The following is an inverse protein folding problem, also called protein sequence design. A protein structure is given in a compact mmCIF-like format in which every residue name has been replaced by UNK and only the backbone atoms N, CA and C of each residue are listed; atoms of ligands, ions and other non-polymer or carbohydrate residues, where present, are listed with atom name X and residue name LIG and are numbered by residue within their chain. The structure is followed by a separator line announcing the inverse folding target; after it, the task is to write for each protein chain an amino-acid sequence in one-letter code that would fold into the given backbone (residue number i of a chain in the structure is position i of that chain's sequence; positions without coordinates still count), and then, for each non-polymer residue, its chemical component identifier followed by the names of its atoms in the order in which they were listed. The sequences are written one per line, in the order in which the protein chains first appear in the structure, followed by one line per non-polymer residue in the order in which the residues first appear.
data_IF_716392574851
#
_entry.id   IF_716392574851
#
_cell.length_a   1.000
_cell.length_b   1.000
_cell.length_c   1.000
_cell.angle_alpha   90.00
_cell.angle_beta   90.00
_cell.angle_gamma   90.00
#
_symmetry.space_group_name_H-M   'P 1'
#
loop_
_entity.id
_entity.type
_entity.pdbx_description
1 polymer ?
#
# COMPACT_ATOMS: atom_id res chain seq x y z
N UNK A 1 8.16 -16.75 30.48
CA UNK A 1 7.60 -15.39 30.58
C UNK A 1 8.03 -14.39 30.25
N UNK A 2 7.26 -13.48 28.97
CA UNK A 2 7.90 -12.50 28.47
C UNK A 2 7.65 -11.28 29.18
N UNK A 3 9.12 -10.96 29.44
CA UNK A 3 9.34 -9.60 29.89
C UNK A 3 9.05 -8.15 29.49
N UNK A 4 8.75 -8.44 28.12
CA UNK A 4 8.15 -7.31 27.38
C UNK A 4 7.11 -6.04 28.26
N UNK A 5 8.19 -4.88 28.33
CA UNK A 5 7.46 -3.77 29.04
C UNK A 5 6.13 -3.80 29.22
N UNK A 6 5.28 -3.01 30.20
CA UNK A 6 3.66 -2.77 29.56
C UNK A 6 3.57 -1.44 29.55
N UNK A 7 4.58 -0.50 29.70
CA UNK A 7 4.36 0.71 29.08
C UNK A 7 4.31 1.11 27.80
N UNK A 8 3.69 2.18 27.07
CA UNK A 8 3.37 1.97 25.51
C UNK A 8 4.65 2.77 25.26
N UNK A 9 5.29 3.34 25.63
CA UNK A 9 6.78 4.18 25.30
C UNK A 9 7.71 3.11 25.41
N UNK A 10 7.94 2.85 26.32
CA UNK A 10 9.23 1.30 26.62
C UNK A 10 9.30 0.40 25.63
N UNK A 11 7.20 -0.32 25.56
CA UNK A 11 7.44 -1.24 24.55
C UNK A 11 7.67 0.00 23.03
N UNK A 12 7.57 0.44 22.39
CA UNK A 12 7.78 0.98 20.99
C UNK A 12 9.53 1.49 20.92
N UNK A 13 9.64 1.57 22.02
CA UNK A 13 11.09 1.78 22.09
C UNK A 13 12.07 0.60 21.83
N UNK A 14 11.63 -0.44 22.76
CA UNK A 14 12.13 -1.96 22.73
C UNK A 14 12.13 -2.18 21.53
N UNK A 15 11.10 -2.45 21.03
CA UNK A 15 10.46 -2.95 19.45
C UNK A 15 11.58 -2.47 18.33
N UNK A 16 11.71 -1.10 18.47
CA UNK A 16 12.07 -0.13 17.70
C UNK A 16 13.78 -0.34 17.34
N UNK A 17 14.32 -0.61 18.46
CA UNK A 17 15.86 -0.92 18.77
C UNK A 17 16.12 -2.31 18.64
N UNK A 18 15.15 -3.21 18.85
CA UNK A 18 15.32 -4.42 17.70
C UNK A 18 15.10 -4.60 16.54
N UNK A 19 13.95 -3.86 15.84
CA UNK A 19 14.08 -4.06 15.00
C UNK A 19 14.77 -3.93 13.70
N UNK A 20 16.07 -2.71 13.74
CA UNK A 20 17.00 -3.15 12.78
C UNK A 20 17.87 -4.23 12.91
N UNK A 21 18.29 -4.55 14.17
CA UNK A 21 18.87 -6.26 14.05
C UNK A 21 17.89 -7.22 14.07
N UNK A 22 17.26 -7.68 13.84
CA UNK A 22 16.04 -8.78 13.75
C UNK A 22 15.54 -8.64 11.97
N UNK A 23 15.21 -7.38 11.75
CA UNK A 23 14.66 -7.18 10.49
C UNK A 23 16.23 -7.54 9.40
N UNK A 24 17.53 -6.97 9.24
CA UNK A 24 18.48 -7.16 9.12
C UNK A 24 19.06 -9.18 8.61
N UNK A 25 18.95 -9.68 10.21
CA UNK A 25 19.32 -11.30 9.81
C UNK A 25 18.34 -11.75 9.32
N UNK A 26 16.97 -11.37 9.33
CA UNK A 26 15.48 -11.99 8.69
C UNK A 26 15.67 -12.09 7.21
N UNK A 27 16.36 -10.06 6.59
CA UNK A 27 16.80 -10.74 5.42
C UNK A 27 17.80 -11.06 5.05
N UNK A 28 18.56 -11.45 5.70
CA UNK A 28 20.59 -12.02 5.19
C UNK A 28 19.62 -13.71 5.74
N UNK A 29 18.69 -14.17 6.33
CA UNK A 29 18.25 -15.51 5.73
C UNK A 29 17.47 -15.35 4.63
N UNK A 30 17.01 -14.50 3.90
CA UNK A 30 15.66 -14.35 3.29
C UNK A 30 17.12 -14.46 1.56
N UNK A 31 18.12 -13.49 1.41
CA UNK A 31 18.90 -13.17 0.73
C UNK A 31 19.67 -14.48 0.12
N UNK A 32 19.31 -15.66 1.26
CA UNK A 32 20.62 -16.67 0.93
C UNK A 32 19.68 -17.97 0.58
N UNK A 33 18.15 -17.63 0.18
CA UNK A 33 17.10 -18.63 -0.08
C UNK A 33 17.38 -18.53 -1.75
N UNK A 34 17.90 -19.26 -2.41
CA UNK A 34 17.83 -19.45 -4.23
C UNK A 34 16.40 -19.17 -4.81
N UNK A 35 15.10 -19.19 -4.25
CA UNK A 35 13.48 -19.39 -4.39
C UNK A 35 13.77 -16.97 -4.21
N UNK A 36 14.15 -16.70 -3.13
CA UNK A 36 14.65 -15.37 -2.48
C UNK A 36 15.21 -14.55 -3.97
N UNK A 37 16.28 -14.87 -4.16
CA UNK A 37 17.20 -14.44 -5.19
C UNK A 37 16.30 -14.52 -6.40
N UNK A 38 15.54 -15.55 -7.27
CA UNK A 38 14.85 -15.47 -7.94
C UNK A 38 13.67 -14.56 -8.14
N UNK A 39 13.09 -14.16 -7.06
CA UNK A 39 11.46 -13.59 -7.04
C UNK A 39 11.85 -11.96 -7.16
N UNK A 40 13.34 -11.65 -6.32
CA UNK A 40 13.94 -10.56 -6.43
C UNK A 40 14.34 -10.03 -7.75
N UNK A 41 14.99 -11.03 -8.43
CA UNK A 41 15.60 -10.84 -10.13
C UNK A 41 14.20 -10.47 -10.70
N UNK A 42 13.41 -11.22 -10.46
CA UNK A 42 11.94 -11.14 -11.68
C UNK A 42 11.63 -9.47 -11.43
N UNK A 43 11.42 -9.32 -10.39
CA UNK A 43 10.92 -8.03 -9.34
C UNK A 43 11.79 -6.85 -10.27
N UNK A 44 13.09 -6.69 -9.96
CA UNK A 44 13.95 -6.08 -10.82
C UNK A 44 13.90 -5.52 -11.92
N UNK A 45 13.58 -6.73 -12.95
CA UNK A 45 13.67 -7.21 -14.36
C UNK A 45 12.08 -6.43 -14.61
N UNK A 46 11.00 -6.92 -13.94
CA UNK A 46 9.78 -5.82 -13.84
C UNK A 46 10.10 -4.60 -14.09
N UNK A 47 10.43 -3.55 -13.13
CA UNK A 47 10.83 -2.42 -13.25
C UNK A 47 11.52 -1.91 -14.08
N UNK A 48 12.79 -2.36 -14.45
CA UNK A 48 13.88 -2.09 -15.68
C UNK A 48 12.78 -2.00 -16.78
N UNK A 49 12.11 -2.93 -16.95
CA UNK A 49 11.39 -2.76 -18.04
C UNK A 49 10.11 -1.89 -18.10
N UNK A 50 9.19 -1.25 -17.44
CA UNK A 50 8.56 -0.60 -16.87
C UNK A 50 8.44 0.51 -16.41
N UNK A 51 9.32 0.71 -15.52
CA UNK A 51 9.62 2.25 -14.73
C UNK A 51 10.04 3.02 -15.96
N UNK A 52 10.17 4.16 -15.67
CA UNK A 52 11.39 5.30 -16.38
C UNK A 52 12.05 5.41 -15.55
N UNK A 53 13.66 5.63 -16.55
CA UNK A 53 14.68 5.59 -15.91
C UNK A 53 15.06 6.25 -14.90
N UNK A 54 14.07 7.40 -14.34
CA UNK A 54 14.41 7.90 -13.40
C UNK A 54 13.66 7.34 -11.79
N UNK A 55 13.41 5.91 -12.22
CA UNK A 55 12.57 5.67 -10.83
C UNK A 55 13.32 4.55 -9.83
N UNK A 56 15.42 4.64 -10.02
CA UNK A 56 15.78 3.50 -9.62
C UNK A 56 15.62 3.31 -8.26
N UNK A 57 15.33 4.78 -8.01
CA UNK A 57 15.37 4.99 -6.41
C UNK A 57 14.38 4.03 -5.73
N UNK A 58 13.12 4.54 -6.80
CA UNK A 58 11.75 4.04 -6.27
C UNK A 58 11.66 2.68 -6.09
N UNK A 59 11.98 2.19 -7.16
CA UNK A 59 12.52 0.76 -6.97
C UNK A 59 13.14 -0.29 -6.54
N UNK A 60 14.71 0.34 -5.92
CA UNK A 60 14.94 0.12 -4.55
C UNK A 60 13.93 -0.10 -3.38
N UNK A 61 13.49 0.65 -3.40
CA UNK A 61 12.66 1.06 -1.97
C UNK A 61 11.22 -0.09 -1.82
N UNK A 62 10.50 -0.36 -2.99
CA UNK A 62 9.43 -0.90 -3.30
C UNK A 62 10.33 -2.72 -3.33
N UNK A 63 11.58 -3.11 -3.92
CA UNK A 63 11.87 -4.50 -3.56
C UNK A 63 12.27 -4.56 -1.73
N UNK A 64 12.81 -3.46 -1.36
CA UNK A 64 13.15 -3.63 0.18
C UNK A 64 11.87 -3.53 1.00
N UNK A 65 11.09 -2.79 0.65
CA UNK A 65 9.56 -3.38 0.85
C UNK A 65 9.08 -4.45 0.64
N UNK A 66 9.17 -5.02 -0.17
CA UNK A 66 8.32 -6.41 -0.31
C UNK A 66 9.32 -7.27 -0.03
N UNK A 67 10.85 -7.62 0.69
CA UNK A 67 11.83 -8.28 1.20
C UNK A 67 10.84 -8.17 2.59
N UNK A 68 10.55 -7.31 3.55
CA UNK A 68 10.36 -6.84 4.77
C UNK A 68 9.08 -7.89 4.90
N UNK A 69 8.18 -6.97 3.82
CA UNK A 69 6.80 -7.98 4.08
C UNK A 69 6.92 -9.47 4.11
N UNK A 70 7.80 -10.27 2.91
CA UNK A 70 7.81 -11.64 3.15
C UNK A 70 8.27 -12.08 4.46
N UNK A 71 9.92 -11.67 4.80
CA UNK A 71 10.47 -11.74 6.05
C UNK A 71 10.08 -11.64 7.36
N UNK A 72 9.07 -10.84 7.43
CA UNK A 72 8.52 -10.13 8.96
C UNK A 72 6.96 -10.64 8.80
N UNK A 73 6.58 -11.00 7.44
CA UNK A 73 5.02 -12.09 7.22
C UNK A 73 5.39 -12.97 7.86
N UNK A 74 6.47 -13.77 7.54
CA UNK A 74 6.78 -15.40 7.58
C UNK A 74 6.62 -16.08 8.55
N UNK A 75 5.90 -16.10 9.82
CA UNK A 75 5.96 -17.15 10.87
C UNK A 75 7.20 -17.88 10.97
N UNK A 76 7.03 -18.56 9.99
CA UNK A 76 8.37 -20.01 9.85
C UNK A 76 9.62 -19.66 9.44
N UNK A 77 9.97 -18.71 8.50
CA UNK A 77 10.78 -18.14 8.57
C UNK A 77 11.54 -17.51 9.94
N UNK A 78 10.52 -16.60 10.44
CA UNK A 78 10.96 -15.95 11.92
C UNK A 78 11.26 -17.47 13.09
N UNK A 79 10.79 -18.32 12.92
CA UNK A 79 10.71 -19.53 13.98
C UNK A 79 12.32 -20.40 13.71
N UNK A 80 12.31 -20.37 11.95
CA UNK A 80 13.74 -21.04 12.08
C UNK A 80 14.69 -19.90 12.22
N UNK A 81 14.89 -18.55 12.04
CA UNK A 81 15.87 -17.61 12.59
C UNK A 81 15.90 -18.09 14.14
N UNK A 82 14.98 -18.18 14.83
CA UNK A 82 15.25 -18.14 16.17
C UNK A 82 15.65 -19.49 16.70
N UNK A 83 15.31 -20.38 16.04
CA UNK A 83 15.91 -21.87 16.36
C UNK A 83 17.43 -21.42 15.58
N UNK A 84 17.97 -20.82 14.68
CA UNK A 84 19.18 -21.15 14.64
C UNK A 84 20.25 -20.28 15.42
N UNK A 85 19.78 -19.00 15.38
CA UNK A 85 20.35 -17.79 15.94
C UNK A 85 20.44 -18.10 17.19
N UNK A 86 19.19 -18.90 18.12
CA UNK A 86 18.89 -18.55 19.37
C UNK A 86 20.00 -18.06 20.18
N UNK A 87 21.46 -18.80 20.73
CA UNK A 87 22.46 -18.31 21.47
C UNK A 87 23.51 -17.38 21.01
N UNK A 88 22.66 -16.31 19.50
CA UNK A 88 23.53 -15.20 19.87
C UNK A 88 22.51 -14.10 19.53
N UNK A 89 21.68 -14.24 20.00
CA UNK A 89 20.32 -13.62 20.30
C UNK A 89 20.38 -13.10 22.01
N UNK A 90 19.84 -12.18 22.58
CA UNK A 90 20.01 -12.00 23.53
C UNK A 90 18.75 -11.56 24.10
N UNK A 91 18.17 -11.61 25.41
CA UNK A 91 16.60 -12.41 25.61
C UNK A 91 15.25 -11.37 25.01
N UNK A 92 15.55 -9.63 24.95
CA UNK A 92 14.79 -8.74 24.09
C UNK A 92 14.83 -9.30 22.77
N UNK A 93 16.07 -9.50 21.74
CA UNK A 93 15.17 -10.12 20.52
C UNK A 93 14.54 -11.74 20.50
N UNK A 94 15.28 -12.36 21.56
CA UNK A 94 14.28 -13.60 21.66
C UNK A 94 12.36 -12.93 21.77
N UNK A 95 12.12 -12.09 23.07
CA UNK A 95 11.33 -11.74 23.69
C UNK A 95 10.08 -10.97 22.12
N UNK A 96 10.99 -10.23 21.67
CA UNK A 96 10.18 -9.21 20.10
C UNK A 96 10.27 -10.33 19.16
N UNK A 97 11.32 -11.35 18.69
CA UNK A 97 11.20 -12.40 17.47
C UNK A 97 10.09 -13.07 18.01
N UNK A 98 9.56 -13.80 19.23
CA UNK A 98 8.69 -14.48 19.15
C UNK A 98 7.60 -14.21 19.32
N UNK A 99 7.26 -12.77 19.78
CA UNK A 99 5.80 -12.16 18.97
C UNK A 99 6.11 -11.62 17.80
N UNK A 100 7.02 -11.13 17.08
CA UNK A 100 6.29 -11.20 15.36
C UNK A 100 6.14 -12.53 15.12
N UNK A 101 6.55 -13.71 15.81
CA UNK A 101 6.03 -15.43 15.21
C UNK A 101 4.47 -15.54 15.31
N UNK A 102 4.35 -14.75 16.46
CA UNK A 102 2.52 -15.20 16.41
C UNK A 102 1.78 -13.88 15.75
N UNK A 103 2.56 -12.89 15.66
CA UNK A 103 2.14 -11.33 15.14
C UNK A 103 2.82 -11.57 14.13
N UNK A 104 2.64 -11.79 12.69
CA UNK A 104 3.63 -11.33 11.46
C UNK A 104 2.85 -9.76 10.98
N UNK A 105 4.18 -9.50 10.36
CA UNK A 105 3.74 -8.00 9.65
C UNK A 105 2.34 -8.48 8.65
N UNK A 106 2.14 -7.14 8.58
CA UNK A 106 0.91 -7.33 7.76
C UNK A 106 0.38 -5.85 7.01
N UNK A 107 0.62 -5.44 5.41
CA UNK A 107 0.07 -4.66 5.02
C UNK A 107 -1.34 -3.88 5.80
N UNK A 108 -1.51 -2.10 5.71
CA UNK A 108 -2.61 -1.84 6.76
C UNK A 108 -2.47 -0.85 5.22
N UNK A 109 -4.08 -0.63 4.99
CA UNK A 109 -4.55 0.45 4.36
C UNK A 109 -5.55 1.46 4.85
N UNK A 110 -5.21 3.19 5.68
CA UNK A 110 -5.54 3.51 6.58
C UNK A 110 -5.87 5.05 6.39
N UNK A 111 -6.92 5.27 7.07
CA UNK A 111 -6.69 7.22 7.09
C UNK A 111 -6.80 7.42 8.52
N UNK A 112 -6.01 8.40 9.40
CA UNK A 112 -5.73 8.69 10.53
C UNK A 112 -6.95 8.96 10.96
N UNK A 113 -7.60 8.93 12.75
CA UNK A 113 -8.54 9.71 13.03
C UNK A 113 -8.24 10.60 13.54
N UNK A 114 -7.36 10.63 14.55
CA UNK A 114 -6.57 11.61 15.55
C UNK A 114 -5.54 10.96 15.94
N UNK A 115 -5.00 12.31 16.42
CA UNK A 115 -3.33 11.88 16.73
C UNK A 115 -3.71 12.32 18.59
N UNK A 116 -3.16 11.38 19.50
CA UNK A 116 -3.97 11.25 20.54
C UNK A 116 -2.11 11.35 21.58
N UNK A 117 -1.32 11.51 20.76
CA UNK A 117 0.15 11.81 21.32
C UNK A 117 1.21 12.28 20.31
N UNK A 118 2.58 12.51 20.44
CA UNK A 118 3.46 12.88 20.22
C UNK A 118 3.69 11.64 19.10
N UNK A 119 3.74 10.89 17.95
CA UNK A 119 4.26 9.74 16.99
C UNK A 119 2.91 9.00 17.41
N UNK A 120 1.60 9.32 18.08
CA UNK A 120 0.92 8.23 18.55
C UNK A 120 -0.57 8.75 17.84
N UNK A 121 -0.92 7.35 17.21
CA UNK A 121 -2.13 7.93 16.31
C UNK A 121 -3.36 6.86 16.66
N UNK A 122 -4.50 7.24 16.56
CA UNK A 122 -5.65 6.17 16.04
C UNK A 122 -6.10 6.26 14.79
N UNK A 123 -5.76 5.22 14.31
CA UNK A 123 -6.34 4.82 12.59
C UNK A 123 -7.24 4.08 12.58
N UNK A 124 -8.22 4.28 11.00
CA UNK A 124 -9.04 2.94 10.59
C UNK A 124 -8.26 2.47 9.39
N UNK A 125 -8.62 1.28 9.91
CA UNK A 125 -8.56 0.84 8.53
C UNK A 125 -9.96 0.78 7.81
N UNK A 126 -9.60 0.89 6.53
CA UNK A 126 -10.19 1.15 5.29
C UNK A 126 -10.72 0.42 4.88
N UNK A 127 -10.55 -0.71 4.63
CA UNK A 127 -11.46 -1.94 4.29
C UNK A 127 -12.28 -2.98 5.46
N UNK A 128 -11.45 -2.74 6.65
CA UNK A 128 -12.19 -3.76 7.63
C UNK A 128 -12.92 -2.80 8.52
N UNK A 129 -12.90 -1.40 8.75
CA UNK A 129 -13.53 -0.11 9.28
C UNK A 129 -12.45 -0.77 11.06
N UNK A 130 -11.73 -1.80 11.12
CA UNK A 130 -11.46 -1.74 12.97
C UNK A 130 -9.99 -0.36 12.92
N UNK A 131 -10.25 0.46 14.15
CA UNK A 131 -9.63 0.98 15.05
C UNK A 131 -8.47 0.61 15.22
N UNK A 132 -7.10 1.02 14.61
CA UNK A 132 -5.71 1.02 15.65
C UNK A 132 -5.47 1.73 16.37
N UNK A 133 -4.29 1.47 17.27
CA UNK A 133 -3.36 2.34 18.00
C UNK A 133 -2.05 2.21 17.10
N UNK A 134 -1.29 3.18 16.83
CA UNK A 134 -0.40 3.15 15.77
C UNK A 134 0.64 4.11 16.11
N UNK A 135 2.07 3.68 16.25
CA UNK A 135 3.23 4.25 16.48
C UNK A 135 4.14 4.77 15.86
N UNK A 136 4.18 6.00 14.91
CA UNK A 136 5.36 6.33 14.09
C UNK A 136 5.34 7.66 13.89
N UNK A 137 6.85 7.93 14.02
CA UNK A 137 7.60 8.96 13.52
C UNK A 137 7.12 9.62 11.80
N UNK A 138 6.96 8.64 10.94
CA UNK A 138 7.06 9.43 9.94
C UNK A 138 5.43 9.46 9.49
N UNK A 139 4.44 9.03 10.07
CA UNK A 139 3.17 9.58 10.49
C UNK A 139 3.14 11.01 10.81
N UNK A 140 3.59 11.74 12.20
CA UNK A 140 3.79 13.25 12.25
C UNK A 140 4.33 13.56 11.34
N UNK A 141 5.63 13.36 10.67
CA UNK A 141 6.39 14.12 9.58
C UNK A 141 5.34 14.42 8.63
N UNK A 142 4.64 13.01 8.32
CA UNK A 142 3.17 13.87 7.08
C UNK A 142 2.16 13.97 7.61
N UNK A 143 2.15 14.70 8.73
CA UNK A 143 0.46 15.48 9.17
C UNK A 143 1.62 16.78 8.92
N UNK A 144 2.71 17.07 9.37
CA UNK A 144 3.26 18.30 9.23
C UNK A 144 3.39 19.15 7.97
N UNK A 145 2.82 18.23 6.58
CA UNK A 145 3.15 18.70 5.29
C UNK A 145 2.04 19.02 4.51
N UNK A 146 1.77 19.44 4.15
CA UNK A 146 0.44 20.16 3.07
C UNK A 146 0.29 18.73 2.44
N UNK A 147 1.19 18.43 1.62
CA UNK A 147 0.86 17.74 0.70
C UNK A 147 0.61 15.89 0.83
N UNK A 148 0.86 15.80 1.97
CA UNK A 148 1.12 14.13 2.85
C UNK A 148 -0.21 14.06 3.87
N UNK A 149 -0.46 15.36 4.56
CA UNK A 149 -1.67 15.50 5.40
C UNK A 149 -2.49 15.40 4.67
N UNK A 150 -3.86 14.63 5.70
CA UNK A 150 -5.28 14.34 5.70
C UNK A 150 -5.01 12.87 4.19
N UNK A 151 -4.73 12.21 4.07
CA UNK A 151 -4.42 11.31 3.35
C UNK A 151 -4.84 10.20 3.21
N UNK A 152 -5.03 8.90 2.54
CA UNK A 152 -4.87 7.97 2.82
C UNK A 152 -3.82 6.97 2.78
N UNK A 153 -3.09 6.08 3.44
CA UNK A 153 -1.87 5.62 3.62
C UNK A 153 -2.28 4.26 3.71
N UNK A 154 -0.93 3.91 3.23
CA UNK A 154 -0.39 2.26 2.97
C UNK A 154 0.88 2.15 3.30
N UNK A 155 0.95 1.18 4.39
CA UNK A 155 2.51 0.74 4.94
C UNK A 155 2.45 -0.62 5.50
N UNK A 156 3.39 -1.63 5.46
CA UNK A 156 3.69 -2.55 6.39
C UNK A 156 3.35 -2.33 7.76
N UNK A 157 2.87 -2.81 8.70
CA UNK A 157 2.76 -2.65 9.93
C UNK A 157 3.18 -4.02 10.99
N UNK A 158 4.18 -3.96 11.74
CA UNK A 158 4.23 -4.54 13.03
C UNK A 158 3.76 -4.49 14.25
N UNK A 159 3.20 -5.69 15.17
CA UNK A 159 2.45 -5.52 16.15
C UNK A 159 3.68 -5.63 17.61
N UNK A 160 3.30 -4.51 18.54
CA UNK A 160 4.58 -5.13 20.06
C UNK A 160 3.18 -5.46 20.99
N UNK A 161 2.25 -5.87 20.70
CA UNK A 161 1.61 -5.86 21.57
C UNK A 161 0.58 -4.90 22.49
N UNK A 162 1.14 -3.64 21.93
CA UNK A 162 0.04 -2.37 22.54
C UNK A 162 -0.37 -1.52 21.34
N UNK A 163 0.36 -1.31 20.89
CA UNK A 163 0.14 -0.66 19.33
C UNK A 163 0.72 -1.25 18.33
N UNK A 164 0.04 -0.61 16.61
CA UNK A 164 1.32 -1.23 15.29
C UNK A 164 2.26 0.07 15.44
N UNK A 165 3.61 -0.64 14.69
CA UNK A 165 4.57 0.35 14.76
C UNK A 165 5.00 -0.09 12.84
N UNK A 166 4.95 1.32 12.23
CA UNK A 166 5.14 1.29 10.64
C UNK A 166 7.18 0.90 10.49
N UNK A 167 6.68 -0.31 9.88
CA UNK A 167 7.89 -0.59 9.33
C UNK A 167 8.35 -0.59 7.38
N UNK A 168 9.44 0.05 7.25
CA UNK A 168 9.90 0.62 5.96
C UNK A 168 8.71 1.88 5.53
N UNK A 169 8.08 2.20 4.46
CA UNK A 169 7.98 3.29 3.74
C UNK A 169 6.53 3.56 3.99
N UNK A 170 6.86 4.70 4.51
CA UNK A 170 5.09 5.52 4.47
C UNK A 170 4.22 5.79 3.10
N UNK A 171 3.76 4.93 2.35
CA UNK A 171 3.26 5.46 1.32
C UNK A 171 1.78 5.90 1.29
N UNK A 172 1.34 7.35 0.39
CA UNK A 172 0.49 7.90 0.90
C UNK A 172 -0.69 8.58 -0.58
N UNK A 173 -1.81 8.59 -0.35
CA UNK A 173 -2.20 9.23 -1.87
C UNK A 173 -3.55 9.92 -1.90
N UNK A 174 -4.74 10.30 -2.48
CA UNK A 174 -5.96 10.98 -2.34
C UNK A 174 -6.92 9.69 -2.80
N UNK A 175 -5.88 8.51 -2.58
CA UNK A 175 -6.80 7.22 -3.58
C UNK A 175 -8.20 6.41 -2.50
N UNK A 176 -9.10 6.61 -2.88
CA UNK A 176 -10.16 5.97 -1.89
C UNK A 176 -10.62 4.72 -2.09
N UNK A 177 -11.51 4.25 -0.51
CA UNK A 177 -11.43 2.61 -0.78
C UNK A 177 -11.76 1.42 -1.79
N UNK A 178 -12.95 2.47 -2.23
CA UNK A 178 -13.00 1.71 -4.23
C UNK A 178 -11.99 1.81 -4.97
N UNK A 179 -11.21 2.85 -5.35
CA UNK A 179 -10.21 3.20 -6.34
C UNK A 179 -8.84 2.15 -5.73
N UNK A 180 -8.90 1.84 -4.16
CA UNK A 180 -7.92 0.92 -3.47
C UNK A 180 -8.41 -0.64 -4.18
N UNK A 181 -9.86 -0.85 -3.58
CA UNK A 181 -10.05 -2.01 -4.23
C UNK A 181 -10.18 -2.46 -5.74
N UNK A 182 -10.54 -1.30 -6.56
CA UNK A 182 -9.78 -1.53 -7.85
C UNK A 182 -8.56 -2.39 -8.35
N UNK A 183 -7.83 -1.34 -7.91
CA UNK A 183 -6.23 -1.87 -8.00
C UNK A 183 -5.82 -3.07 -7.64
N UNK A 184 -6.28 -3.61 -6.32
CA UNK A 184 -6.08 -4.50 -5.57
C UNK A 184 -6.85 -5.81 -6.34
N UNK A 185 -8.09 -5.88 -6.94
CA UNK A 185 -8.94 -6.96 -7.66
C UNK A 185 -8.00 -7.22 -8.94
N UNK A 186 -7.82 -5.82 -9.67
CA UNK A 186 -7.12 -6.00 -11.31
C UNK A 186 -5.52 -6.84 -11.02
N UNK A 187 -5.12 -6.80 -9.63
CA UNK A 187 -4.13 -7.47 -9.21
C UNK A 187 -4.66 -8.78 -9.40
N UNK A 188 -5.14 -9.19 -8.55
CA UNK A 188 -5.73 -10.47 -7.94
C UNK A 188 -6.84 -10.70 -7.15
N UNK A 189 -7.52 -10.99 -7.78
CA UNK A 189 -9.11 -10.61 -7.19
C UNK A 189 -9.16 -12.00 -6.12
N UNK A 190 -8.94 -13.37 -6.28
CA UNK A 190 -8.73 -14.28 -5.86
C UNK A 190 -7.92 -14.21 -4.60
N UNK A 191 -6.66 -13.50 -4.51
CA UNK A 191 -5.93 -13.44 -3.37
C UNK A 191 -6.81 -12.17 -2.85
N UNK A 192 -7.16 -10.97 -3.49
CA UNK A 192 -7.83 -10.04 -2.28
C UNK A 192 -9.10 -10.40 -1.94
N UNK A 193 -10.28 -11.52 -2.11
CA UNK A 193 -11.27 -12.13 -1.24
C UNK A 193 -10.62 -12.86 -0.20
N UNK A 194 -9.80 -13.42 -0.37
CA UNK A 194 -8.92 -14.27 0.73
C UNK A 194 -8.05 -13.68 2.08
N UNK A 195 -7.71 -12.79 1.54
CA UNK A 195 -6.46 -12.11 2.38
C UNK A 195 -6.43 -10.72 2.32
N UNK A 196 -7.40 -9.78 1.75
CA UNK A 196 -7.14 -8.65 1.20
C UNK A 196 -5.78 -7.82 0.96
N UNK A 197 -5.82 -6.75 1.46
CA UNK A 197 -4.67 -5.63 1.39
C UNK A 197 -2.98 -6.63 1.28
N UNK A 198 -3.27 -7.37 2.36
CA UNK A 198 -2.01 -7.81 2.62
C UNK A 198 -1.53 -8.88 1.57
N UNK A 199 -2.35 -9.84 1.30
CA UNK A 199 -2.03 -11.12 0.77
C UNK A 199 -1.73 -10.55 -0.57
N UNK A 200 -2.06 -9.92 -1.58
CA UNK A 200 -2.41 -8.87 -2.75
C UNK A 200 -0.91 -8.64 -3.04
N UNK A 201 -0.84 -7.72 -1.78
CA UNK A 201 0.73 -7.26 -1.73
C UNK A 201 1.72 -7.83 -1.52
N UNK A 202 1.93 -9.05 -0.55
CA UNK A 202 3.20 -9.91 -0.37
C UNK A 202 3.12 -10.76 -2.03
N UNK A 203 2.04 -10.63 -2.64
CA UNK A 203 2.07 -11.68 -3.97
C UNK A 203 2.29 -10.66 -4.84
N UNK A 204 2.34 -9.75 -4.99
CA UNK A 204 2.27 -8.58 -6.20
C UNK A 204 2.79 -7.29 -5.81
N UNK A 205 4.16 -7.43 -5.26
CA UNK A 205 4.88 -6.21 -4.74
C UNK A 205 4.93 -5.31 -5.64
N UNK A 206 4.37 -5.51 -6.89
CA UNK A 206 4.34 -4.28 -8.14
C UNK A 206 3.21 -3.70 -7.61
N UNK A 207 2.09 -3.88 -6.97
CA UNK A 207 0.67 -3.00 -6.53
C UNK A 207 1.38 -1.89 -5.63
N UNK A 208 2.31 -1.39 -5.10
CA UNK A 208 2.70 -0.91 -4.49
C UNK A 208 3.31 0.90 -5.66
N UNK A 209 3.77 0.34 -6.31
CA UNK A 209 4.01 0.71 -7.46
C UNK A 209 2.90 1.77 -8.61
N UNK A 210 2.11 1.00 -8.80
CA UNK A 210 0.84 0.98 -9.00
C UNK A 210 0.05 2.48 -7.91
N UNK A 211 0.19 1.62 -7.09
CA UNK A 211 -0.18 2.72 -5.93
C UNK A 211 -0.26 3.82 -5.69
N UNK A 212 1.43 4.44 -6.07
CA UNK A 212 1.76 5.17 -6.16
C UNK A 212 1.47 5.84 -7.42
N UNK A 213 2.07 5.65 -8.47
CA UNK A 213 1.50 6.19 -9.82
C UNK A 213 0.36 6.75 -9.74
N UNK A 214 -0.87 6.44 -9.10
CA UNK A 214 -2.16 6.56 -9.40
C UNK A 214 -2.47 7.44 -8.13
N UNK A 215 -1.45 8.00 -7.22
CA UNK A 215 -1.22 8.14 -5.59
C UNK A 215 -1.16 9.72 -6.43
N UNK A 216 -0.58 10.02 -7.02
CA UNK A 216 0.01 11.38 -7.91
C UNK A 216 -1.09 11.78 -9.02
N UNK A 217 -2.10 12.11 -8.59
CA UNK A 217 -2.75 12.60 -9.08
C UNK A 217 -2.69 13.86 -10.19
N UNK A 218 -2.87 12.80 -11.23
CA UNK A 218 -2.53 13.97 -12.45
C UNK A 218 -3.22 15.06 -12.13
N UNK A 219 -2.69 16.25 -12.05
CA UNK A 219 -3.52 17.68 -11.87
C UNK A 219 -3.22 18.19 -13.66
N UNK A 220 -4.18 17.47 -13.78
CA UNK A 220 -4.78 17.86 -15.57
C UNK A 220 -5.50 18.90 -15.26
N UNK A 221 -4.66 20.40 -15.43
CA UNK A 221 -5.19 21.57 -15.40
C UNK A 221 -5.48 21.89 -16.67
N UNK A 222 -6.90 21.54 -17.25
CA UNK A 222 -7.35 21.88 -18.24
C UNK A 222 -7.90 23.59 -18.42
N UNK A 223 -7.97 24.44 -18.96
CA UNK A 223 -8.68 25.41 -18.55
C UNK A 223 -8.98 26.52 -17.83
N UNK A 224 -7.79 26.10 -16.26
CA UNK A 224 -8.20 26.81 -15.30
C UNK A 224 -9.04 25.83 -14.48
N UNK A 225 -9.42 24.59 -14.50
CA UNK A 225 -10.23 23.59 -14.15
C UNK A 225 -9.09 22.36 -13.64
N UNK A 226 -9.33 21.98 -12.57
CA UNK A 226 -8.82 20.49 -12.24
C UNK A 226 -8.99 19.05 -13.23
N UNK A 227 -8.74 18.41 -13.83
CA UNK A 227 -9.55 17.21 -14.22
C UNK A 227 -9.55 16.26 -13.46
N UNK A 228 -9.92 15.66 -12.77
CA UNK A 228 -9.55 14.45 -11.53
C UNK A 228 -10.28 13.17 -11.97
N UNK A 229 -9.38 12.00 -12.42
CA UNK A 229 -8.98 10.80 -12.86
C UNK A 229 -9.56 10.32 -11.36
N UNK A 230 -10.80 9.50 -11.30
CA UNK A 230 -11.61 8.58 -10.32
C UNK A 230 -11.44 7.01 -11.18
N UNK A 231 -11.66 5.76 -10.19
CA UNK A 231 -11.28 4.83 -10.74
C UNK A 231 -12.38 3.79 -10.13
N UNK A 232 -12.82 3.02 -10.69
CA UNK A 232 -14.26 2.53 -9.92
C UNK A 232 -14.59 0.93 -10.65
N UNK A 233 -15.16 0.17 -9.87
CA UNK A 233 -15.65 -0.77 -10.50
C UNK A 233 -17.12 -0.88 -10.60
N UNK A 234 -17.47 -1.64 -11.51
CA UNK A 234 -19.26 -1.84 -11.71
C UNK A 234 -19.19 -3.49 -12.50
N UNK A 235 -19.88 -4.38 -11.83
CA UNK A 235 -20.19 -5.86 -12.26
C UNK A 235 -21.22 -5.53 -13.43
N UNK A 236 -22.15 -4.67 -13.87
CA UNK A 236 -22.61 -4.59 -15.36
C UNK A 236 -23.15 -2.58 -15.40
N UNK A 237 -22.38 -2.47 -16.58
CA UNK A 237 -22.55 -0.92 -17.02
C UNK A 237 -24.00 -1.41 -18.05
N UNK A 238 -25.37 -0.61 -17.16
CA UNK A 238 -26.79 -0.37 -18.41
C UNK A 238 -26.69 0.69 -19.27
N UNK A 239 -25.62 0.84 -20.24
CA UNK A 239 -25.38 2.21 -20.95
C UNK A 239 -24.98 1.68 -22.22
N UNK A 240 -25.30 2.19 -23.18
CA UNK A 240 -24.90 1.69 -24.91
C UNK A 240 -24.38 2.99 -25.18
N UNK A 241 -22.78 2.75 -25.65
CA UNK A 241 -22.12 3.69 -26.31
C UNK A 241 -22.29 3.45 -27.80
N UNK A 242 -23.46 4.37 -27.99
CA UNK A 242 -23.04 4.70 -29.66
C UNK A 242 -21.76 4.94 -30.48
N UNK A 243 -21.70 4.16 -31.37
CA UNK A 243 -20.46 4.83 -31.55
C UNK A 243 -20.45 6.28 -32.56
N UNK A 244 -21.32 6.55 -32.77
CA UNK A 244 -21.66 8.05 -33.17
C UNK A 244 -21.43 8.94 -32.23
N UNK A 245 -21.40 8.97 -30.99
CA UNK A 245 -21.19 9.87 -30.05
C UNK A 245 -19.67 9.53 -29.05
N UNK A 246 -19.43 8.30 -29.22
CA UNK A 246 -18.45 7.13 -28.73
C UNK A 246 -17.10 6.95 -29.76
N UNK A 247 -15.99 6.90 -29.17
CA UNK A 247 -15.21 6.26 -30.08
C UNK A 247 -14.50 5.09 -29.16
N UNK A 248 -15.04 3.51 -29.68
CA UNK A 248 -15.07 2.47 -29.16
C UNK A 248 -13.39 1.78 -29.69
N UNK A 249 -12.51 1.85 -28.92
CA UNK A 249 -10.99 1.18 -28.86
C UNK A 249 -10.81 -0.01 -28.04
N UNK A 250 -10.84 -1.33 -28.80
CA UNK A 250 -10.70 -2.51 -28.54
C UNK A 250 -9.53 -3.15 -28.49
N UNK A 251 -8.77 -3.25 -26.96
CA UNK A 251 -7.38 -3.93 -27.28
C UNK A 251 -7.55 -5.41 -26.29
N UNK A 252 -7.66 -6.47 -26.98
CA UNK A 252 -7.74 -7.66 -26.03
C UNK A 252 -9.41 -7.81 -25.43
N UNK A 253 -9.18 -8.11 -23.78
CA UNK A 253 -10.58 -8.09 -23.19
C UNK A 253 -10.85 -6.16 -22.64
N UNK A 254 -9.70 -5.26 -23.09
CA UNK A 254 -9.98 -3.91 -22.86
C UNK A 254 -11.02 -2.89 -23.59
N UNK A 255 -11.87 -2.63 -22.94
CA UNK A 255 -12.41 -1.70 -24.48
C UNK A 255 -12.30 0.09 -23.70
N UNK A 256 -12.01 1.04 -24.39
CA UNK A 256 -11.45 2.26 -23.77
C UNK A 256 -12.86 2.68 -25.13
N UNK A 257 -14.22 3.80 -24.14
CA UNK A 257 -14.78 4.41 -24.54
C UNK A 257 -14.40 5.85 -24.30
N UNK A 258 -14.44 6.69 -25.59
CA UNK A 258 -14.11 8.19 -25.41
C UNK A 258 -15.31 8.75 -25.74
N UNK A 259 -15.81 10.09 -25.56
CA UNK A 259 -16.93 10.61 -25.56
C UNK A 259 -16.03 11.88 -27.16
N UNK A 260 -16.71 11.57 -27.68
CA UNK A 260 -16.47 12.85 -29.27
C UNK A 260 -17.38 13.84 -29.19
N UNK A 261 -18.85 13.86 -28.72
CA UNK A 261 -19.68 14.57 -29.20
C UNK A 261 -20.72 14.26 -27.51
N UNK A 262 -21.32 14.99 -27.10
CA UNK A 262 -21.97 14.81 -25.46
C UNK A 262 -23.56 14.36 -27.24
N UNK A 263 -24.49 12.98 -26.86
CA UNK A 263 -25.27 13.00 -27.11
C UNK A 263 -26.93 13.94 -26.58
N UNK A 264 -27.78 14.12 -27.21
CA UNK A 264 -29.25 15.12 -26.57
C UNK A 264 -29.62 15.00 -25.36
N UNK A 265 -29.47 13.24 -25.04
CA UNK A 265 -29.58 12.88 -23.55
C UNK A 265 -28.99 13.40 -22.54
N UNK A 266 -27.35 13.17 -22.87
CA UNK A 266 -26.38 13.65 -21.94
C UNK A 266 -26.69 15.35 -21.58
N UNK A 267 -26.93 15.68 -22.92
CA UNK A 267 -27.44 17.44 -22.29
C UNK A 267 -28.61 17.35 -21.22
N UNK A 268 -29.44 16.45 -21.87
CA UNK A 268 -30.66 16.87 -20.73
C UNK A 268 -30.51 16.68 -19.42
N UNK A 269 -29.57 15.36 -19.69
CA UNK A 269 -29.10 14.93 -17.82
C UNK A 269 -28.24 16.08 -16.84
N UNK A 270 -27.68 16.46 -17.69
CA UNK A 270 -26.58 17.72 -17.07
C UNK A 270 -27.04 18.73 -16.70
N UNK A 271 -28.00 19.42 -17.62
CA UNK A 271 -28.16 20.72 -17.85
C UNK A 271 -27.31 21.56 -18.08
N UNK A 272 -28.17 23.14 -18.49
CA UNK A 272 -27.14 23.45 -19.04
C UNK A 272 -25.71 24.07 -18.36
N UNK A 273 -24.71 23.18 -18.37
CA UNK A 273 -23.22 22.82 -18.35
C UNK A 273 -22.41 23.18 -19.12
N UNK A 274 -21.36 24.21 -19.40
CA UNK A 274 -20.74 24.41 -19.97
C UNK A 274 -19.42 23.58 -20.10
N UNK A 275 -19.39 22.19 -19.51
CA UNK A 275 -18.27 21.32 -19.69
C UNK A 275 -17.86 20.75 -20.78
N UNK A 276 -18.34 21.01 -21.90
CA UNK A 276 -18.03 20.21 -22.83
C UNK A 276 -17.87 21.43 -24.20
N UNK A 277 -18.28 22.45 -24.41
CA UNK A 277 -18.12 23.36 -25.38
C UNK A 277 -16.69 24.06 -25.69
N UNK A 278 -15.51 23.70 -24.98
CA UNK A 278 -14.34 24.17 -24.45
C UNK A 278 -13.61 23.31 -25.24
N UNK A 279 -13.63 21.85 -25.74
CA UNK A 279 -13.24 20.85 -26.24
C UNK A 279 -13.25 20.72 -27.77
N UNK A 280 -13.18 21.52 -28.76
CA UNK A 280 -13.34 21.67 -29.75
C UNK A 280 -11.88 22.48 -30.46
#
# INVERSE_FOLDING_TARGET
MNHLPKDIHKRCELFGDQFDILALMLRDSYLTDTKASRSQSALREYFKKHAKEKDEIQTNFIVDQHIMSVTLGDSKRMARLLAQERHDLNEDSIDVLSHWIEHPAFFLFFSIENQVGIDLFTVRDLFSGATHLVHSRSLAFCQDRRETRDKHYLTLMYDNGLCLQTAGLLHYSDLDVDEMRFLLESLDRELFARGGVDEVLKAHPKGIYFYRLLANRYELSAHGEDLVICYSQFDSLDYTFDEQYWKVEKKGRLCKYTLVEASPEMGELVGDVDLLDYYC
#
